data_IF_057676999850
#
_entry.id   IF_057676999850
#
_cell.length_a   1.000
_cell.length_b   1.000
_cell.length_c   1.000
_cell.angle_alpha   90.00
_cell.angle_beta   90.00
_cell.angle_gamma   90.00
#
_symmetry.space_group_name_H-M   'P 1'
#
loop_
_entity.id
_entity.type
_entity.pdbx_description
1 polymer ?
#
# COMPACT_ATOMS: atom_id res chain seq x y z
N UNK A 1 18.36 7.77 -0.07
CA UNK A 1 17.82 9.00 0.84
C UNK A 1 16.12 8.40 0.18
N UNK A 2 15.04 9.21 0.86
CA UNK A 2 13.93 8.81 1.39
C UNK A 2 13.65 7.29 1.22
N UNK A 3 14.50 6.41 1.39
CA UNK A 3 14.31 4.70 2.08
C UNK A 3 12.49 4.34 1.67
N UNK A 4 12.46 4.99 2.99
CA UNK A 4 11.03 4.78 3.84
C UNK A 4 9.66 5.06 2.87
N UNK A 5 9.77 5.96 1.74
CA UNK A 5 8.84 6.43 1.01
C UNK A 5 8.37 5.17 -0.49
N UNK A 6 9.59 4.17 -0.27
CA UNK A 6 9.56 3.38 -1.76
C UNK A 6 8.79 2.08 -0.98
N UNK A 7 9.73 1.85 1.19
CA UNK A 7 8.77 0.93 1.28
C UNK A 7 7.36 0.97 1.72
N UNK A 8 6.75 2.41 1.93
CA UNK A 8 5.42 2.68 1.92
C UNK A 8 4.45 2.19 0.02
N UNK A 9 5.23 2.62 -0.21
CA UNK A 9 4.45 2.46 -1.55
C UNK A 9 4.28 1.11 -2.30
N UNK A 10 5.32 0.30 -2.31
CA UNK A 10 5.90 -1.51 -1.77
C UNK A 10 4.64 -2.12 -1.23
N UNK A 11 4.50 -1.52 0.34
CA UNK A 11 3.92 -2.43 1.18
C UNK A 11 2.38 -2.14 0.80
N UNK A 12 1.75 -0.82 0.50
CA UNK A 12 0.75 -0.42 -0.36
C UNK A 12 0.28 -1.34 -1.17
N UNK A 13 1.26 -1.50 -2.29
CA UNK A 13 1.02 -2.37 -3.80
C UNK A 13 0.64 -3.66 -3.53
N UNK A 14 1.54 -4.08 -2.29
CA UNK A 14 1.58 -5.39 -1.62
C UNK A 14 0.12 -5.78 -1.06
N UNK A 15 -0.08 -4.55 0.02
CA UNK A 15 -1.84 -4.69 0.98
C UNK A 15 -2.60 -5.00 -0.52
N UNK A 16 -2.54 -3.59 -1.58
CA UNK A 16 -3.93 -3.85 -2.58
C UNK A 16 -3.95 -4.66 -3.20
N UNK A 17 -2.75 -5.69 -3.77
CA UNK A 17 -2.43 -7.02 -4.29
C UNK A 17 -2.81 -8.50 -3.57
N UNK A 18 -2.87 -8.01 -2.28
CA UNK A 18 -3.67 -9.19 -1.29
C UNK A 18 -4.91 -9.19 -1.28
N UNK A 19 -5.71 -7.69 -1.00
CA UNK A 19 -7.18 -7.67 -0.84
C UNK A 19 -7.60 -8.06 -2.09
N UNK A 20 -6.98 -8.04 -3.54
CA UNK A 20 -7.45 -8.16 -4.41
C UNK A 20 -7.81 -9.59 -4.59
N UNK A 21 -6.56 -10.20 -4.35
CA UNK A 21 -6.28 -11.72 -4.43
C UNK A 21 -7.54 -12.74 -3.25
N UNK A 22 -7.64 -11.95 -2.01
CA UNK A 22 -8.78 -12.09 -1.13
C UNK A 22 -10.02 -12.16 -1.71
N UNK A 23 -10.44 -11.29 -2.54
CA UNK A 23 -12.09 -10.72 -3.30
C UNK A 23 -12.01 -11.77 -4.29
N UNK A 24 -10.99 -12.31 -4.81
CA UNK A 24 -11.03 -13.18 -5.67
C UNK A 24 -11.50 -14.58 -5.66
N UNK A 25 -10.62 -14.84 -4.41
CA UNK A 25 -10.67 -16.21 -3.75
C UNK A 25 -12.09 -16.70 -2.33
N UNK A 26 -12.38 -15.46 -1.97
CA UNK A 26 -13.94 -15.33 -1.49
C UNK A 26 -14.73 -15.65 -2.47
N UNK A 27 -14.82 -14.74 -3.61
CA UNK A 27 -15.52 -15.29 -5.14
C UNK A 27 -15.54 -16.61 -5.59
N UNK A 28 -14.72 -17.33 -5.27
CA UNK A 28 -14.46 -18.70 -5.83
C UNK A 28 -15.05 -19.34 -4.77
N UNK A 29 -14.57 -19.49 -3.37
CA UNK A 29 -15.52 -20.24 -2.75
C UNK A 29 -17.13 -19.90 -2.82
N UNK A 30 -18.09 -18.66 -2.72
CA UNK A 30 -19.20 -18.82 -3.25
C UNK A 30 -19.89 -19.35 -4.31
N UNK A 31 -19.26 -19.65 -5.31
CA UNK A 31 -19.06 -20.72 -6.20
C UNK A 31 -19.41 -22.28 -5.77
N UNK A 32 -18.43 -22.55 -4.81
CA UNK A 32 -18.21 -23.87 -4.08
C UNK A 32 -19.38 -24.15 -3.71
N UNK A 33 -19.48 -23.10 -2.33
CA UNK A 33 -21.11 -23.30 -1.52
C UNK A 33 -22.45 -23.24 -2.18
N UNK A 34 -22.54 -22.28 -3.03
CA UNK A 34 -23.89 -21.95 -3.41
C UNK A 34 -23.59 -21.61 -5.18
N UNK A 35 -23.16 -21.31 -6.00
CA UNK A 35 -22.99 -21.47 -7.40
C UNK A 35 -22.46 -22.46 -7.54
N UNK A 36 -22.63 -22.91 -9.10
CA UNK A 36 -22.41 -23.35 -10.64
C UNK A 36 -21.69 -24.51 -9.81
N UNK A 37 -21.00 -24.65 -9.31
CA UNK A 37 -19.28 -25.45 -8.32
C UNK A 37 -20.22 -26.16 -7.52
N UNK A 38 -21.49 -25.84 -7.00
CA UNK A 38 -22.23 -26.71 -5.72
C UNK A 38 -22.04 -28.49 -5.72
N UNK A 39 -22.64 -28.48 -7.11
CA UNK A 39 -23.13 -29.95 -6.89
C UNK A 39 -21.53 -30.71 -7.06
N UNK A 40 -20.38 -30.19 -7.70
CA UNK A 40 -18.84 -31.32 -7.39
C UNK A 40 -18.48 -31.51 -6.42
N UNK A 41 -18.77 -32.63 -6.08
CA UNK A 41 -18.42 -33.16 -4.76
C UNK A 41 -17.14 -32.66 -4.11
N UNK A 42 -17.39 -31.81 -2.72
CA UNK A 42 -16.52 -31.54 -1.56
C UNK A 42 -16.53 -32.89 -1.05
N UNK A 43 -15.43 -33.63 -0.79
CA UNK A 43 -14.93 -34.17 0.04
C UNK A 43 -13.47 -33.14 0.77
N UNK A 44 -12.92 -34.01 2.03
CA UNK A 44 -12.06 -33.21 2.59
C UNK A 44 -10.81 -32.55 1.89
N UNK A 45 -10.43 -33.09 0.71
CA UNK A 45 -9.70 -33.20 -0.22
C UNK A 45 -10.30 -32.06 -1.25
N UNK A 46 -11.15 -32.08 -1.10
CA UNK A 46 -11.92 -31.35 -2.31
C UNK A 46 -11.00 -29.52 -2.35
N UNK A 47 -10.81 -29.35 -4.13
CA UNK A 47 -10.35 -27.87 -4.50
C UNK A 47 -11.56 -26.85 -3.25
N UNK A 48 -12.33 -27.09 -2.80
CA UNK A 48 -13.03 -26.04 -1.94
C UNK A 48 -12.73 -25.93 -0.47
N UNK A 49 -12.11 -26.82 0.05
CA UNK A 49 -11.53 -26.83 1.33
C UNK A 49 -9.86 -26.46 1.26
N UNK A 50 -9.55 -26.91 -0.30
CA UNK A 50 -8.15 -25.74 -0.44
C UNK A 50 -8.32 -24.58 -0.40
N UNK A 51 -9.23 -24.17 -0.97
CA UNK A 51 -10.09 -22.58 -0.91
C UNK A 51 -9.88 -21.57 0.07
N UNK A 52 -10.96 -22.16 1.01
CA UNK A 52 -10.60 -21.77 2.51
C UNK A 52 -9.25 -21.79 3.29
N UNK A 53 -8.63 -22.96 3.23
CA UNK A 53 -6.93 -22.79 3.62
C UNK A 53 -6.28 -21.22 2.89
N UNK A 54 -6.38 -21.55 1.73
CA UNK A 54 -6.11 -19.94 1.05
C UNK A 54 -6.41 -18.76 1.77
N UNK A 55 -7.83 -18.66 1.94
CA UNK A 55 -8.65 -17.11 2.24
C UNK A 55 -7.77 -17.58 3.47
N UNK A 56 -7.44 -18.24 4.46
CA UNK A 56 -6.72 -18.84 5.91
C UNK A 56 -5.47 -17.18 5.69
N UNK A 57 -5.10 -18.16 4.75
CA UNK A 57 -3.41 -17.98 4.81
C UNK A 57 -3.07 -16.22 4.01
N UNK A 58 -3.93 -16.02 2.96
CA UNK A 58 -4.37 -14.39 2.89
C UNK A 58 -4.92 -13.50 4.01
N UNK A 59 -5.46 -13.98 4.44
CA UNK A 59 -6.08 -12.96 5.60
C UNK A 59 -5.10 -12.91 6.62
N UNK A 60 -4.34 -13.59 7.35
CA UNK A 60 -3.06 -14.16 8.29
C UNK A 60 -1.87 -13.18 7.81
N UNK A 61 -1.75 -12.94 6.37
CA UNK A 61 -0.56 -12.12 5.31
C UNK A 61 -0.71 -10.69 5.80
N UNK A 62 -2.26 -10.58 4.93
CA UNK A 62 -2.80 -9.30 5.15
C UNK A 62 -2.79 -8.68 6.48
N UNK A 63 -3.21 -9.25 7.60
CA UNK A 63 -2.84 -8.19 8.45
C UNK A 63 -1.74 -8.28 9.36
N UNK A 64 -0.64 -8.70 9.29
CA UNK A 64 0.97 -8.91 9.23
C UNK A 64 1.11 -7.29 8.45
N UNK A 65 0.78 -7.18 7.33
CA UNK A 65 1.49 -6.01 6.23
C UNK A 65 0.77 -4.74 6.53
N UNK A 66 -0.36 -4.99 7.20
CA UNK A 66 -1.65 -3.94 7.76
C UNK A 66 -0.47 -3.33 9.13
N UNK A 67 -0.10 -4.46 9.82
CA UNK A 67 0.44 -4.47 10.83
C UNK A 67 1.96 -3.30 10.67
N UNK A 68 2.53 -4.02 9.41
CA UNK A 68 3.60 -3.12 9.58
C UNK A 68 3.59 -1.99 8.64
N UNK A 69 2.27 -1.39 7.87
CA UNK A 69 2.08 -0.40 7.41
C UNK A 69 1.78 0.65 8.63
N UNK A 70 0.79 0.44 9.61
CA UNK A 70 0.66 0.75 10.47
C UNK A 70 1.78 1.63 11.86
N UNK A 71 2.77 0.80 11.41
CA UNK A 71 4.04 0.73 12.25
C UNK A 71 5.09 2.03 11.70
N UNK A 72 4.98 1.66 9.87
CA UNK A 72 5.77 2.94 8.90
C UNK A 72 5.07 3.71 9.08
N UNK A 73 3.65 4.24 9.17
CA UNK A 73 3.11 5.15 8.84
C UNK A 73 3.17 5.94 10.54
N UNK A 74 3.59 5.61 11.76
CA UNK A 74 3.89 5.85 12.91
C UNK A 74 5.66 6.21 13.18
N UNK A 75 6.37 5.93 11.90
CA UNK A 75 7.78 5.97 11.70
C UNK A 75 7.68 7.25 11.45
N UNK A 76 7.00 7.22 9.85
CA UNK A 76 7.16 8.68 8.98
C UNK A 76 6.81 9.96 10.03
N UNK A 77 5.32 9.30 10.87
CA UNK A 77 4.70 10.76 11.63
C UNK A 77 6.24 11.41 12.45
N UNK A 78 7.14 10.59 12.61
CA UNK A 78 8.05 11.34 13.52
C UNK A 78 9.33 12.22 12.67
N UNK A 79 9.18 11.93 11.22
CA UNK A 79 10.44 12.87 10.26
C UNK A 79 9.84 14.72 10.55
N UNK A 80 11.24 15.40 10.66
CA UNK A 80 10.72 16.55 10.49
C UNK A 80 11.59 17.02 9.29
N UNK A 81 11.52 18.06 9.24
CA UNK A 81 11.73 18.83 7.89
C UNK A 81 11.00 19.52 6.75
N UNK A 82 10.65 20.18 5.69
CA UNK A 82 9.78 20.79 4.96
C UNK A 82 9.34 19.48 3.78
N UNK A 83 10.60 19.03 3.29
CA UNK A 83 10.88 17.94 2.10
C UNK A 83 10.11 16.45 2.58
N UNK A 84 10.64 16.19 3.99
CA UNK A 84 9.83 15.16 4.62
C UNK A 84 8.20 15.32 4.60
N UNK A 85 7.68 16.38 5.16
CA UNK A 85 6.56 16.81 5.30
C UNK A 85 5.83 16.81 3.77
N UNK A 86 6.53 17.64 3.03
CA UNK A 86 5.83 17.61 1.48
C UNK A 86 5.67 15.92 0.82
N UNK A 87 6.50 15.31 1.28
CA UNK A 87 6.34 13.94 0.77
C UNK A 87 5.13 12.70 1.23
N UNK A 88 4.79 13.12 2.98
CA UNK A 88 4.02 12.29 3.58
C UNK A 88 3.04 12.59 2.85
N UNK A 89 2.68 14.08 3.06
CA UNK A 89 1.58 14.80 2.75
C UNK A 89 1.04 14.48 1.14
N UNK A 90 1.67 14.32 0.34
CA UNK A 90 1.37 14.16 -0.92
C UNK A 90 0.99 12.44 -1.26
N UNK A 91 1.90 12.07 -1.13
CA UNK A 91 2.03 10.57 -1.38
C UNK A 91 1.15 9.30 -0.06
N UNK A 92 1.14 9.94 1.38
CA UNK A 92 0.76 9.22 2.42
C UNK A 92 -0.37 9.49 2.72
N UNK A 93 -0.45 10.64 2.91
CA UNK A 93 -2.04 11.42 3.10
C UNK A 93 -2.80 12.04 1.75
N UNK A 94 -1.94 11.81 0.79
CA UNK A 94 -3.59 11.80 -0.72
C UNK A 94 -3.18 13.46 -0.93
N UNK A 95 -2.90 14.44 -0.30
CA UNK A 95 -2.80 15.76 -0.71
C UNK A 95 -2.78 16.40 -1.97
N UNK A 96 -3.15 17.19 -1.93
CA UNK A 96 -2.57 18.61 -3.50
C UNK A 96 -1.49 19.15 -2.68
N UNK A 97 -0.83 19.79 -4.05
CA UNK A 97 0.64 20.75 -3.46
C UNK A 97 -0.01 21.80 -2.92
N UNK A 98 -1.29 22.20 -3.17
CA UNK A 98 -2.09 23.71 -2.94
C UNK A 98 -2.87 23.64 -1.60
N UNK A 99 -3.61 22.50 -0.80
CA UNK A 99 -3.64 21.93 0.24
C UNK A 99 -2.13 22.32 1.36
N UNK A 100 -1.68 21.26 0.76
CA UNK A 100 -0.03 21.09 1.67
C UNK A 100 0.32 22.69 1.91
N UNK A 101 0.45 23.42 0.97
CA UNK A 101 1.20 24.40 1.20
C UNK A 101 0.38 25.45 2.20
N UNK A 102 -1.01 25.34 2.20
CA UNK A 102 -2.07 25.97 3.29
C UNK A 102 -1.22 25.31 4.84
N UNK A 103 -1.09 23.93 4.64
CA UNK A 103 -0.93 23.06 6.39
C UNK A 103 0.43 23.46 6.49
N UNK A 104 1.28 23.87 5.66
CA UNK A 104 2.76 24.10 6.20
C UNK A 104 3.23 25.51 6.04
N UNK A 105 2.05 26.36 5.91
CA UNK A 105 2.03 27.55 6.22
C UNK A 105 3.39 28.28 4.66
N UNK A 106 3.25 27.82 3.71
CA UNK A 106 4.23 28.23 2.64
C UNK A 106 3.37 28.72 1.10
N UNK A 107 3.74 29.28 0.61
CA UNK A 107 3.31 29.47 -0.69
C UNK A 107 3.20 28.39 -1.60
N UNK A 108 1.90 28.05 -2.46
CA UNK A 108 2.04 27.03 -3.26
C UNK A 108 3.15 27.07 -4.26
N UNK A 109 3.61 28.41 -5.10
CA UNK A 109 5.03 28.17 -5.41
C UNK A 109 5.96 27.75 -5.11
N UNK A 110 6.09 27.90 -3.84
CA UNK A 110 7.39 27.55 -3.33
C UNK A 110 7.36 25.76 -2.73
N UNK A 111 6.24 25.36 -2.63
CA UNK A 111 6.13 23.91 -2.77
C UNK A 111 5.86 23.15 -3.85
N UNK A 112 5.57 23.70 -4.97
CA UNK A 112 5.71 23.49 -6.27
C UNK A 112 6.72 22.64 -6.59
N UNK A 113 8.04 24.38 -6.68
CA UNK A 113 9.31 23.93 -6.38
C UNK A 113 9.65 23.14 -5.86
N UNK A 114 9.68 22.93 -4.99
CA UNK A 114 10.58 22.41 -3.74
C UNK A 114 9.99 20.74 -3.77
N UNK A 115 8.90 20.46 -4.13
CA UNK A 115 8.33 19.34 -5.10
C UNK A 115 8.89 18.65 -5.80
N UNK A 116 8.77 19.27 -6.77
CA UNK A 116 9.98 18.96 -8.65
C UNK A 116 11.38 18.73 -8.05
N UNK A 117 12.21 19.49 -7.25
CA UNK A 117 13.48 19.21 -6.74
C UNK A 117 13.46 17.95 -6.44
N UNK A 118 12.48 17.78 -5.16
CA UNK A 118 12.31 16.00 -4.09
C UNK A 118 12.24 15.09 -5.88
N UNK A 119 11.55 15.34 -6.15
CA UNK A 119 11.20 13.89 -7.81
C UNK A 119 12.16 14.03 -8.76
N UNK A 120 12.89 14.92 -8.74
CA UNK A 120 14.25 15.26 -9.57
C UNK A 120 15.50 14.23 -8.98
N UNK A 121 15.71 14.51 -7.67
CA UNK A 121 16.62 13.68 -6.78
C UNK A 121 15.86 12.56 -6.43
N UNK A 122 15.10 12.35 -6.39
CA UNK A 122 14.58 10.79 -5.88
C UNK A 122 14.84 9.44 -7.51
N UNK A 123 14.41 10.37 -8.56
CA UNK A 123 14.93 9.96 -9.65
C UNK A 123 16.09 9.74 -10.34
N UNK A 124 16.88 11.10 -9.61
CA UNK A 124 18.66 10.60 -9.77
C UNK A 124 19.11 9.25 -9.24
N UNK A 125 18.41 9.12 -7.59
CA UNK A 125 18.99 8.46 -6.70
C UNK A 125 18.57 7.06 -6.78
N UNK A 126 17.39 6.77 -7.76
CA UNK A 126 16.94 5.08 -8.21
C UNK A 126 17.83 5.36 -9.63
N UNK A 127 18.19 6.27 -10.95
CA UNK A 127 18.97 6.08 -11.68
C UNK A 127 20.08 4.95 -11.27
N UNK A 128 20.88 6.09 -10.54
CA UNK A 128 22.45 5.81 -10.25
C UNK A 128 22.41 4.46 -9.41
N UNK A 129 21.43 4.13 -8.78
CA UNK A 129 21.31 2.35 -7.84
C UNK A 129 21.84 3.01 -6.51
N UNK A 130 21.75 3.94 -6.32
CA UNK A 130 22.21 4.70 -4.94
C UNK A 130 21.13 4.56 -3.70
N UNK A 131 19.83 4.07 -4.41
CA UNK A 131 19.03 3.58 -3.18
C UNK A 131 18.49 2.29 -4.03
#
# INVERSE_FOLDING_TARGET
>A
MFNWLRDYQKLEEEIAYLEYNLDKTKAELRRWVSGDLREVRLTAESEGAKVENRIEAIEYELAHKMNDMYRLKKLISKFRGLENQILKLKYVDGMTLEEIAEIVNYSSSHIKKKHAELVRLIKFVEREGII
#
